data_IF_993808330568
#
_entry.id   IF_993808330568
#
_cell.length_a   1.000
_cell.length_b   1.000
_cell.length_c   1.000
_cell.angle_alpha   90.00
_cell.angle_beta   90.00
_cell.angle_gamma   90.00
#
_symmetry.space_group_name_H-M   'P 1'
#
loop_
_entity.id
_entity.type
_entity.pdbx_description
1 polymer ?
#
# COMPACT_ATOMS: atom_id res chain seq x y z
N UNK A 1 42.40 5.34 15.93
CA UNK A 1 41.55 6.36 16.23
C UNK A 1 41.01 6.64 14.30
N UNK A 2 40.21 5.74 13.90
CA UNK A 2 40.09 5.90 12.51
C UNK A 2 38.35 6.59 12.36
N UNK A 3 37.95 7.72 12.25
CA UNK A 3 36.63 8.41 11.64
C UNK A 3 35.78 8.08 10.73
N UNK A 4 35.55 6.83 10.95
CA UNK A 4 34.15 6.71 9.65
C UNK A 4 33.47 7.68 9.47
N UNK A 5 33.08 8.36 8.15
CA UNK A 5 32.07 9.52 8.37
C UNK A 5 31.21 8.94 7.10
N UNK A 6 30.28 8.71 7.85
CA UNK A 6 28.78 8.05 6.85
C UNK A 6 28.40 9.35 5.99
N UNK A 7 29.05 9.43 4.70
CA UNK A 7 28.45 10.67 4.10
C UNK A 7 26.63 10.25 2.95
N UNK A 8 26.06 10.54 3.59
CA UNK A 8 25.03 10.54 2.83
C UNK A 8 24.68 11.63 2.12
N UNK A 9 24.67 11.31 0.63
CA UNK A 9 24.91 12.24 -0.27
C UNK A 9 23.29 12.00 -0.56
N UNK A 10 22.77 13.28 -0.69
CA UNK A 10 21.17 13.51 -1.06
C UNK A 10 21.63 13.73 -2.60
N UNK A 11 21.10 13.16 -4.00
CA UNK A 11 21.07 13.54 -4.98
C UNK A 11 21.18 15.24 -5.48
N UNK A 12 21.97 15.28 -5.84
CA UNK A 12 21.74 17.32 -6.61
C UNK A 12 20.63 17.62 -7.18
N UNK A 13 19.53 18.47 -6.90
CA UNK A 13 18.53 19.10 -7.76
C UNK A 13 19.48 19.88 -8.73
N UNK A 14 19.09 19.73 -9.61
CA UNK A 14 19.72 20.90 -10.29
C UNK A 14 19.13 22.34 -10.66
N UNK A 15 19.53 22.93 -10.58
CA UNK A 15 19.29 24.59 -10.13
C UNK A 15 20.27 24.93 -11.73
N UNK A 16 19.48 25.29 -12.44
CA UNK A 16 20.10 26.10 -13.59
C UNK A 16 19.45 27.84 -12.86
N UNK A 17 20.80 28.50 -12.74
CA UNK A 17 20.65 29.86 -12.74
C UNK A 17 20.82 30.20 -13.74
N UNK A 18 19.21 31.16 -14.23
CA UNK A 18 19.18 32.23 -15.21
C UNK A 18 19.51 33.45 -14.99
N UNK A 19 20.85 34.44 -15.08
CA UNK A 19 21.19 35.64 -15.21
C UNK A 19 20.23 36.46 -15.94
N UNK A 20 19.24 37.44 -15.01
CA UNK A 20 18.83 39.00 -15.82
C UNK A 20 19.91 39.87 -16.37
N UNK A 21 19.78 40.41 -17.66
CA UNK A 21 20.48 41.60 -17.91
C UNK A 21 19.35 41.87 -19.01
N UNK A 22 18.93 43.27 -18.21
CA UNK A 22 17.83 44.68 -18.39
C UNK A 22 18.23 44.93 -20.37
N UNK A 23 16.91 45.22 -20.73
CA UNK A 23 16.78 46.26 -21.47
C UNK A 23 15.29 46.55 -21.85
N UNK A 24 15.33 47.73 -21.58
CA UNK A 24 14.30 48.86 -21.60
C UNK A 24 13.60 49.18 -22.98
N UNK A 25 12.50 48.85 -23.42
CA UNK A 25 12.24 49.70 -24.72
C UNK A 25 10.10 49.78 -24.36
N UNK A 26 9.21 50.42 -24.16
CA UNK A 26 7.82 50.80 -24.27
C UNK A 26 7.17 50.06 -24.95
N UNK A 27 6.25 50.09 -25.04
CA UNK A 27 4.41 50.63 -25.37
C UNK A 27 3.56 49.73 -25.39
N UNK A 28 2.53 50.51 -24.90
CA UNK A 28 0.75 50.76 -25.52
C UNK A 28 0.13 49.15 -25.03
N UNK A 29 -0.25 49.30 -23.49
CA UNK A 29 -1.99 48.41 -23.53
C UNK A 29 -3.18 48.27 -24.42
N UNK A 30 -3.58 47.26 -24.55
CA UNK A 30 -4.64 46.81 -24.77
C UNK A 30 -5.53 46.42 -23.46
N UNK A 31 -6.53 47.14 -22.86
CA UNK A 31 -7.75 46.15 -21.63
C UNK A 31 -7.75 44.91 -22.48
N UNK A 32 -7.99 44.09 -21.71
CA UNK A 32 -8.42 42.42 -21.33
C UNK A 32 -9.58 42.56 -20.45
N UNK A 33 -10.52 42.34 -21.36
CA UNK A 33 -11.99 41.59 -20.42
C UNK A 33 -11.73 40.90 -19.10
N UNK A 34 -12.12 40.76 -18.49
CA UNK A 34 -12.21 39.70 -16.92
C UNK A 34 -12.88 38.08 -17.90
N UNK A 35 -12.52 37.13 -17.81
CA UNK A 35 -12.74 36.29 -18.36
C UNK A 35 -13.03 35.04 -17.11
N UNK A 36 -14.33 35.13 -16.35
CA UNK A 36 -14.52 33.91 -15.57
C UNK A 36 -13.67 32.63 -15.82
N UNK A 37 -13.74 32.02 -14.23
CA UNK A 37 -13.14 30.65 -14.18
C UNK A 37 -12.92 30.10 -15.10
N UNK A 38 -12.31 29.19 -16.17
CA UNK A 38 -12.33 28.09 -16.77
C UNK A 38 -12.09 27.07 -15.77
N UNK A 39 -12.57 26.11 -15.49
CA UNK A 39 -12.62 25.20 -14.63
C UNK A 39 -12.45 24.29 -16.04
N UNK A 40 -11.23 23.61 -15.59
CA UNK A 40 -10.72 22.84 -17.00
C UNK A 40 -11.58 20.87 -16.77
N UNK A 41 -12.64 20.91 -17.54
CA UNK A 41 -13.31 19.78 -17.76
C UNK A 41 -12.23 18.76 -17.53
N UNK A 42 -11.85 18.06 -17.17
CA UNK A 42 -10.81 16.79 -17.35
C UNK A 42 -11.59 15.75 -18.40
N UNK A 43 -11.38 15.54 -19.68
CA UNK A 43 -11.38 14.92 -20.65
C UNK A 43 -11.68 13.12 -19.59
N UNK A 44 -12.70 13.10 -19.35
CA UNK A 44 -12.93 11.66 -18.49
C UNK A 44 -13.00 10.53 -20.28
N UNK A 45 -12.18 9.40 -20.39
CA UNK A 45 -12.09 9.04 -20.91
C UNK A 45 -13.79 7.88 -21.18
N UNK A 46 -14.23 7.99 -22.31
CA UNK A 46 -15.80 7.42 -22.14
C UNK A 46 -16.30 6.03 -21.55
N UNK A 47 -17.17 6.12 -20.50
CA UNK A 47 -17.29 4.73 -20.36
C UNK A 47 -16.85 3.36 -21.43
N UNK A 48 -17.71 3.85 -22.40
CA UNK A 48 -17.22 2.56 -23.53
C UNK A 48 -15.64 2.30 -23.71
N UNK A 49 -14.79 3.26 -23.64
CA UNK A 49 -13.58 3.43 -23.67
C UNK A 49 -12.50 2.85 -22.31
N UNK A 50 -13.36 2.84 -21.56
CA UNK A 50 -12.51 2.06 -20.29
C UNK A 50 -13.79 1.03 -19.85
N UNK A 51 -14.70 0.21 -20.54
CA UNK A 51 -14.82 -0.91 -20.79
C UNK A 51 -14.45 -1.71 -21.19
N UNK A 52 -14.40 -1.21 -22.64
CA UNK A 52 -12.98 -2.01 -23.63
C UNK A 52 -11.94 -2.19 -22.71
N UNK A 53 -11.16 -1.91 -22.31
CA UNK A 53 -9.84 -1.68 -21.14
C UNK A 53 -9.71 -3.08 -20.13
N UNK A 54 -11.19 -3.10 -19.62
CA UNK A 54 -11.47 -4.06 -18.44
C UNK A 54 -11.36 -5.60 -19.25
N UNK A 55 -11.78 -5.71 -20.89
CA UNK A 55 -12.34 -6.40 -21.55
C UNK A 55 -10.75 -7.53 -21.56
N UNK A 56 -9.79 -6.49 -22.09
CA UNK A 56 -8.26 -6.87 -22.58
C UNK A 56 -7.75 -7.40 -21.13
N UNK A 57 -8.64 -7.46 -19.39
CA UNK A 57 -7.63 -8.14 -18.32
C UNK A 57 -8.42 -9.21 -17.80
N UNK A 58 -7.23 -9.89 -17.69
CA UNK A 58 -7.54 -11.67 -17.26
C UNK A 58 -8.18 -11.77 -16.08
N UNK A 59 -9.87 -12.00 -16.23
CA UNK A 59 -10.61 -11.50 -14.86
C UNK A 59 -11.97 -12.57 -14.81
N UNK A 60 -12.07 -13.71 -14.00
CA UNK A 60 -13.65 -13.59 -13.94
C UNK A 60 -14.80 -13.08 -14.02
N UNK A 61 -15.99 -13.90 -14.56
CA UNK A 61 -17.15 -13.14 -14.87
C UNK A 61 -17.68 -12.25 -13.48
N UNK A 62 -17.59 -12.58 -12.47
CA UNK A 62 -17.81 -11.79 -10.97
C UNK A 62 -16.92 -10.76 -11.42
N UNK A 63 -15.53 -10.75 -11.06
CA UNK A 63 -14.52 -9.76 -11.43
C UNK A 63 -15.19 -8.19 -12.63
N UNK A 64 -15.47 -9.07 -13.35
CA UNK A 64 -15.42 -8.09 -14.75
C UNK A 64 -16.84 -7.48 -14.48
N UNK A 65 -18.40 -8.41 -14.02
CA UNK A 65 -19.40 -7.56 -13.54
C UNK A 65 -19.11 -6.89 -12.34
N UNK A 66 -18.27 -7.16 -11.24
CA UNK A 66 -18.12 -6.31 -10.49
C UNK A 66 -17.68 -4.55 -10.51
N UNK A 67 -16.24 -5.04 -11.74
CA UNK A 67 -15.55 -4.10 -12.26
C UNK A 67 -16.37 -3.08 -13.50
N UNK A 68 -17.86 -3.61 -13.93
CA UNK A 68 -18.38 -2.69 -14.46
C UNK A 68 -19.52 -1.87 -13.61
N UNK A 69 -19.67 -2.63 -12.40
CA UNK A 69 -20.39 -1.98 -11.76
C UNK A 69 -20.13 -0.75 -10.99
N UNK A 70 -18.65 -0.51 -10.61
CA UNK A 70 -17.89 0.30 -10.44
C UNK A 70 -17.70 1.21 -11.02
N UNK A 71 -17.47 1.29 -12.48
CA UNK A 71 -17.30 2.00 -13.49
C UNK A 71 -18.09 2.78 -13.72
N UNK A 72 -19.26 2.14 -13.73
CA UNK A 72 -20.93 2.83 -13.79
C UNK A 72 -20.77 3.76 -12.66
N UNK A 73 -20.71 3.50 -11.37
CA UNK A 73 -21.05 3.81 -10.10
C UNK A 73 -20.11 5.35 -10.37
N UNK A 74 -18.67 5.03 -10.84
CA UNK A 74 -17.47 6.35 -10.71
C UNK A 74 -17.92 7.29 -11.76
N UNK A 75 -18.95 6.70 -12.88
CA UNK A 75 -18.88 8.01 -13.98
C UNK A 75 -20.11 9.18 -13.23
N UNK A 76 -21.26 8.07 -12.80
CA UNK A 76 -22.33 8.90 -11.96
C UNK A 76 -22.30 9.78 -10.91
N UNK A 77 -20.78 9.41 -9.93
CA UNK A 77 -20.67 10.63 -9.30
C UNK A 77 -20.49 12.12 -9.63
N UNK A 78 -19.88 11.90 -10.72
CA UNK A 78 -19.39 13.18 -11.18
C UNK A 78 -17.90 14.42 -10.33
N UNK A 79 -18.23 15.54 -10.29
CA UNK A 79 -17.44 16.20 -9.51
C UNK A 79 -17.75 16.02 -8.22
N UNK A 80 -16.62 15.77 -7.41
CA UNK A 80 -16.83 15.77 -5.67
C UNK A 80 -16.16 16.67 -4.79
N UNK A 81 -17.47 17.14 -3.85
CA UNK A 81 -16.83 18.88 -3.04
C UNK A 81 -17.17 17.71 -1.55
N UNK A 82 -16.24 18.22 -0.69
CA UNK A 82 -16.40 18.13 0.40
C UNK A 82 -17.72 18.17 1.38
N UNK A 83 -18.13 19.12 0.86
CA UNK A 83 -19.41 19.44 1.72
C UNK A 83 -20.74 18.34 1.10
N UNK A 84 -20.77 17.27 0.09
CA UNK A 84 -21.73 16.58 0.11
C UNK A 84 -20.76 14.99 0.72
N UNK A 85 -19.94 15.27 1.53
CA UNK A 85 -19.69 14.21 2.25
C UNK A 85 -20.38 13.96 3.76
N UNK A 86 -20.93 13.09 4.56
CA UNK A 86 -21.21 12.73 5.32
C UNK A 86 -20.53 11.68 6.28
N UNK A 87 -19.63 11.95 7.38
CA UNK A 87 -18.80 11.06 8.13
C UNK A 87 -19.38 10.16 8.73
N UNK A 88 -19.04 8.74 8.24
CA UNK A 88 -19.83 7.53 9.30
C UNK A 88 -19.04 7.01 10.73
N UNK A 89 -17.61 7.20 10.19
CA UNK A 89 -16.71 7.15 11.12
C UNK A 89 -15.15 7.00 10.71
N UNK A 90 -14.29 6.79 11.80
CA UNK A 90 -12.65 6.84 10.98
C UNK A 90 -12.32 5.51 11.08
N UNK A 91 -11.19 5.01 9.72
CA UNK A 91 -11.05 3.43 9.41
C UNK A 91 -9.46 3.47 10.03
N UNK A 92 -8.57 4.53 9.83
CA UNK A 92 -7.27 4.85 10.31
C UNK A 92 -6.87 6.19 10.39
N UNK A 93 -5.70 5.89 11.04
CA UNK A 93 -4.99 7.10 10.97
C UNK A 93 -3.38 6.73 10.92
N UNK A 94 -2.82 7.57 10.48
CA UNK A 94 -1.12 6.93 10.34
C UNK A 94 -0.21 8.05 9.65
N UNK A 95 0.62 8.02 9.18
CA UNK A 95 1.73 8.89 8.62
C UNK A 95 1.25 9.17 7.24
N UNK A 96 -0.03 8.56 6.93
CA UNK A 96 -0.43 9.05 5.26
C UNK A 96 -1.71 9.80 5.49
N UNK A 97 -1.99 10.30 6.77
CA UNK A 97 -3.12 11.57 7.00
C UNK A 97 -4.07 10.31 7.96
N UNK A 98 -5.58 10.79 7.73
CA UNK A 98 -6.64 9.59 7.94
C UNK A 98 -7.84 9.61 7.58
N UNK A 99 -7.81 8.36 7.09
CA UNK A 99 -8.86 7.48 6.35
C UNK A 99 -10.54 7.49 7.49
N UNK A 100 -11.43 8.00 6.89
CA UNK A 100 -12.28 8.17 7.27
C UNK A 100 -13.48 7.28 6.39
N UNK A 101 -14.34 6.45 6.77
CA UNK A 101 -15.78 5.87 6.50
C UNK A 101 -16.79 6.96 5.80
N UNK A 102 -16.89 7.34 4.96
CA UNK A 102 -17.93 8.56 4.62
C UNK A 102 -19.17 8.04 3.83
N UNK A 103 -20.15 8.67 3.73
CA UNK A 103 -21.27 8.45 2.50
C UNK A 103 -21.21 10.02 1.89
N UNK A 104 -21.13 9.30 0.46
CA UNK A 104 -20.95 10.31 -0.53
C UNK A 104 -22.86 11.08 -1.05
N UNK A 105 -22.99 12.18 -0.36
CA UNK A 105 -25.09 12.09 -0.25
C UNK A 105 -25.30 12.20 -1.51
N UNK A 106 -24.97 12.68 -2.57
CA UNK A 106 -25.91 12.35 -3.84
C UNK A 106 -25.94 11.43 -4.33
N UNK A 107 -25.03 10.51 -4.36
CA UNK A 107 -24.64 9.37 -4.57
C UNK A 107 -25.52 7.94 -3.38
N UNK A 108 -25.33 8.49 -2.65
CA UNK A 108 -25.90 7.36 -1.52
C UNK A 108 -24.30 6.31 -1.07
N UNK A 109 -23.22 6.58 -1.66
CA UNK A 109 -22.04 5.83 -2.08
C UNK A 109 -21.23 6.04 -0.51
N UNK A 110 -21.32 4.64 -0.12
CA UNK A 110 -20.24 4.59 0.76
C UNK A 110 -18.92 4.59 0.63
N UNK A 111 -17.91 5.38 0.78
CA UNK A 111 -16.37 5.67 0.47
C UNK A 111 -15.46 5.56 1.49
N UNK A 112 -14.14 4.93 1.37
CA UNK A 112 -13.01 5.58 1.99
C UNK A 112 -12.27 7.01 1.56
N UNK A 113 -12.37 7.62 2.54
CA UNK A 113 -12.09 9.26 2.28
C UNK A 113 -10.80 9.62 2.93
N UNK A 114 -9.45 9.36 2.27
CA UNK A 114 -8.33 9.96 2.93
C UNK A 114 -7.80 11.40 2.99
N UNK A 115 -8.02 11.56 4.03
CA UNK A 115 -7.23 13.37 3.91
C UNK A 115 -5.86 13.34 4.84
N UNK A 116 -5.41 14.04 3.68
CA UNK A 116 -3.92 14.56 4.14
C UNK A 116 -4.13 16.02 3.97
N UNK A 117 -3.28 16.12 5.22
CA UNK A 117 -3.12 17.65 5.47
C UNK A 117 -1.82 18.13 5.10
N UNK A 118 -1.88 18.96 4.19
CA UNK A 118 -0.80 19.62 3.57
C UNK A 118 -0.70 21.35 2.71
N UNK A 119 0.05 21.56 3.95
CA UNK A 119 0.50 23.33 3.71
C UNK A 119 1.41 23.59 2.24
N UNK A 120 1.12 23.46 1.35
CA UNK A 120 2.04 23.41 0.21
C UNK A 120 1.45 24.89 -0.82
N UNK A 121 2.64 24.88 -1.36
CA UNK A 121 2.46 26.29 -2.86
C UNK A 121 1.06 26.35 -3.54
N UNK A 122 0.64 26.75 -4.15
CA UNK A 122 -0.50 26.36 -5.15
C UNK A 122 -0.08 25.47 -6.37
N UNK A 123 1.44 25.86 -6.80
CA UNK A 123 1.82 25.05 -7.95
C UNK A 123 2.54 23.84 -7.30
N UNK A 124 2.61 23.53 -6.50
CA UNK A 124 3.35 21.89 -5.89
C UNK A 124 1.49 21.20 -5.68
N UNK A 125 0.39 21.71 -4.80
CA UNK A 125 -0.79 21.31 -5.05
C UNK A 125 -1.19 21.26 -6.76
N UNK A 126 -0.80 21.97 -7.63
CA UNK A 126 -1.45 21.59 -8.72
C UNK A 126 -0.87 20.33 -9.30
N UNK A 127 0.35 20.26 -9.15
CA UNK A 127 1.16 19.13 -9.11
C UNK A 127 1.00 17.26 -9.02
N UNK A 128 0.63 17.77 -7.30
CA UNK A 128 0.27 16.76 -6.96
C UNK A 128 -1.43 16.06 -7.67
N UNK A 129 -2.35 16.93 -7.21
CA UNK A 129 -3.60 16.86 -8.01
C UNK A 129 -3.34 15.99 -9.32
N UNK A 130 -2.55 16.91 -10.06
CA UNK A 130 -2.02 15.92 -11.59
C UNK A 130 -1.61 14.48 -11.46
N UNK A 131 -0.30 14.70 -10.56
CA UNK A 131 -0.20 13.03 -10.61
C UNK A 131 -1.29 12.06 -9.83
N UNK A 132 -2.41 12.56 -9.06
CA UNK A 132 -3.27 11.70 -8.39
C UNK A 132 -4.20 11.42 -9.22
N UNK A 133 -3.97 12.30 -10.78
CA UNK A 133 -5.57 11.63 -11.61
C UNK A 133 -4.67 10.35 -12.53
N UNK A 134 -3.75 9.48 -12.61
CA UNK A 134 -3.44 8.61 -12.91
C UNK A 134 -3.93 7.46 -12.17
N UNK A 135 -4.44 7.36 -11.19
CA UNK A 135 -5.24 6.68 -10.41
C UNK A 135 -6.65 6.82 -10.85
N UNK A 136 -7.44 7.33 -11.74
CA UNK A 136 -8.50 7.51 -12.33
C UNK A 136 -8.45 6.35 -13.62
N UNK A 137 -7.16 6.24 -14.12
CA UNK A 137 -6.65 5.36 -14.93
C UNK A 137 -6.59 3.95 -14.19
N UNK A 138 -6.45 3.49 -13.37
CA UNK A 138 -5.99 2.19 -12.70
C UNK A 138 -7.30 1.61 -11.94
N UNK A 139 -7.96 0.85 -13.06
CA UNK A 139 -9.30 0.01 -12.67
C UNK A 139 -8.85 -1.18 -13.49
N UNK A 140 -8.60 -2.03 -12.35
CA UNK A 140 -7.87 -3.44 -11.94
C UNK A 140 -8.65 -3.94 -10.75
N UNK A 141 -9.66 -5.42 -10.93
CA UNK A 141 -10.25 -5.92 -9.85
C UNK A 141 -9.05 -6.35 -8.68
N UNK A 142 -7.86 -5.95 -9.25
CA UNK A 142 -6.47 -6.39 -8.02
C UNK A 142 -6.22 -4.96 -7.09
N UNK A 143 -6.87 -3.80 -7.70
CA UNK A 143 -6.31 -2.24 -7.13
C UNK A 143 -7.89 -1.57 -6.45
N UNK A 144 -7.57 -1.16 -5.26
CA UNK A 144 -8.79 -0.56 -4.73
C UNK A 144 -9.23 0.88 -5.60
N UNK A 145 -10.65 0.53 -6.16
CA UNK A 145 -11.00 2.22 -6.91
C UNK A 145 -11.01 3.20 -6.33
N UNK A 146 -10.60 4.10 -7.40
CA UNK A 146 -10.70 5.14 -7.31
C UNK A 146 -11.85 6.13 -7.42
N UNK A 147 -12.20 6.93 -6.68
CA UNK A 147 -13.55 7.93 -7.39
C UNK A 147 -12.54 9.32 -7.61
N UNK A 148 -12.25 9.65 -6.98
CA UNK A 148 -11.60 10.99 -7.19
C UNK A 148 -10.86 11.57 -6.23
N UNK A 149 -10.15 12.94 -6.41
CA UNK A 149 -9.29 13.84 -5.14
C UNK A 149 -9.71 15.30 -6.03
N UNK A 150 -9.67 16.00 -4.62
CA UNK A 150 -9.84 17.42 -4.34
C UNK A 150 -9.20 17.97 -3.29
N UNK A 151 -9.27 18.91 -3.14
CA UNK A 151 -8.17 20.12 -2.53
C UNK A 151 -9.12 20.98 -1.91
N UNK A 152 -9.24 21.05 -0.06
CA UNK A 152 -9.93 22.60 0.17
C UNK A 152 -9.22 22.54 1.32
N UNK A 153 -8.98 23.96 1.87
CA UNK A 153 -8.58 24.66 2.95
C UNK A 153 -6.87 23.37 3.80
N UNK A 154 -6.42 23.63 2.92
CA UNK A 154 -5.38 23.16 3.48
C UNK A 154 -5.18 21.50 3.21
N UNK A 155 -6.08 20.43 3.05
CA UNK A 155 -6.30 19.46 2.76
C UNK A 155 -6.90 18.68 1.29
N UNK A 156 -5.98 17.82 1.00
CA UNK A 156 -5.67 16.96 -0.30
C UNK A 156 -6.95 15.95 0.08
N UNK A 157 -7.98 15.83 -0.13
CA UNK A 157 -8.92 14.20 0.09
C UNK A 157 -9.19 13.53 -1.06
N UNK A 158 -8.36 12.27 -0.85
CA UNK A 158 -9.14 11.04 -1.50
C UNK A 158 -9.86 10.13 -1.60
N UNK A 159 -10.57 9.98 -2.50
CA UNK A 159 -12.14 9.37 -2.30
C UNK A 159 -11.92 7.81 -3.20
N UNK A 160 -12.15 6.68 -2.00
CA UNK A 160 -11.53 5.43 -2.45
C UNK A 160 -12.91 4.64 -2.46
N UNK A 161 -12.89 3.17 -2.93
CA UNK A 161 -13.80 2.51 -2.73
C UNK A 161 -13.57 2.02 -1.54
N UNK A 162 -14.66 1.43 -0.69
CA UNK A 162 -14.86 1.06 1.00
C UNK A 162 -14.39 -0.43 0.92
N UNK A 163 -13.27 -0.95 1.57
CA UNK A 163 -13.70 -2.07 1.84
C UNK A 163 -13.76 -2.84 3.16
N UNK A 164 -15.25 -3.26 3.42
CA UNK A 164 -15.48 -3.43 4.85
C UNK A 164 -15.15 -4.39 5.67
N UNK A 165 -13.66 -5.43 4.87
CA UNK A 165 -13.23 -6.09 5.57
C UNK A 165 -11.92 -5.28 6.46
N UNK A 166 -11.73 -4.27 5.69
CA UNK A 166 -10.38 -3.55 6.56
C UNK A 166 -9.09 -4.01 5.21
N UNK A 167 -7.79 -3.85 6.40
CA UNK A 167 -6.87 -4.04 5.74
C UNK A 167 -6.34 -5.14 6.77
N UNK A 168 -5.36 -6.16 5.68
CA UNK A 168 -4.62 -7.49 6.52
C UNK A 168 -4.00 -7.04 7.52
N UNK A 169 -3.43 -6.09 8.08
CA UNK A 169 -2.71 -6.45 9.16
C UNK A 169 -3.61 -6.16 10.64
N UNK A 170 -4.93 -5.63 10.33
CA UNK A 170 -6.10 -5.38 10.99
C UNK A 170 -6.77 -6.87 11.30
N UNK A 171 -6.75 -7.84 10.04
CA UNK A 171 -7.06 -9.32 10.17
C UNK A 171 -5.91 -9.93 11.02
N UNK A 172 -5.18 -9.79 10.65
CA UNK A 172 -3.91 -10.47 11.46
C UNK A 172 -4.03 -10.28 12.58
N UNK A 173 -4.20 -9.06 12.96
CA UNK A 173 -4.59 -8.85 14.79
C UNK A 173 -5.20 -9.33 15.37
N UNK A 174 -6.86 -9.49 14.73
CA UNK A 174 -7.81 -10.87 15.08
C UNK A 174 -7.45 -11.96 15.43
N UNK A 175 -6.92 -12.40 13.95
CA UNK A 175 -6.50 -14.04 13.51
C UNK A 175 -5.49 -14.74 14.24
N UNK A 176 -4.57 -13.54 14.41
CA UNK A 176 -3.33 -14.15 15.30
C UNK A 176 -2.29 -14.11 14.12
N UNK A 177 -2.42 -15.57 12.77
CA UNK A 177 -1.85 -15.84 11.93
C UNK A 177 -2.93 -16.10 10.91
N UNK A 178 -2.83 -15.90 9.70
CA UNK A 178 -3.57 -16.02 8.08
C UNK A 178 -3.03 -17.38 7.94
N UNK A 179 -4.06 -18.48 7.61
CA UNK A 179 -3.94 -19.81 7.11
C UNK A 179 -3.16 -19.53 5.75
N UNK A 180 -1.95 -20.62 5.17
CA UNK A 180 -1.89 -20.87 4.06
C UNK A 180 -2.46 -20.96 2.96
N UNK A 181 -3.54 -21.57 2.67
CA UNK A 181 -4.35 -21.32 1.47
C UNK A 181 -4.80 -19.93 1.63
N UNK A 182 -5.59 -19.03 2.16
CA UNK A 182 -5.42 -17.48 2.39
C UNK A 182 -4.56 -17.25 1.88
N UNK A 183 -2.92 -17.19 2.59
CA UNK A 183 -1.90 -16.49 2.16
C UNK A 183 -1.60 -16.72 0.71
N UNK A 184 -1.94 -18.11 -0.07
CA UNK A 184 -1.69 -18.02 -1.70
C UNK A 184 -2.74 -17.49 -2.56
N UNK A 185 -3.81 -17.15 -1.92
CA UNK A 185 -4.86 -15.90 -2.64
C UNK A 185 -4.18 -14.92 -2.93
N UNK A 186 -4.04 -14.25 -1.38
CA UNK A 186 -3.50 -12.93 -1.44
C UNK A 186 -2.30 -13.01 -2.01
N UNK A 187 -1.25 -13.46 -1.86
CA UNK A 187 0.05 -13.23 -2.73
C UNK A 187 -0.22 -13.80 -4.19
N UNK A 188 -1.11 -13.98 -4.92
CA UNK A 188 -1.56 -14.28 -6.18
C UNK A 188 -2.38 -13.09 -6.52
N UNK A 189 -3.37 -12.50 -5.41
CA UNK A 189 -4.08 -11.21 -6.21
C UNK A 189 -3.07 -10.06 -5.79
N UNK A 190 -1.49 -10.08 -5.33
CA UNK A 190 -0.71 -9.02 -4.81
C UNK A 190 0.10 -9.12 -5.94
N UNK A 191 0.44 -10.21 -6.69
CA UNK A 191 1.55 -10.49 -7.90
C UNK A 191 0.68 -9.99 -8.80
N UNK A 192 -0.72 -9.95 -9.29
CA UNK A 192 -1.83 -9.57 -10.23
C UNK A 192 -1.89 -7.85 -10.59
N UNK A 193 -1.89 -7.80 -9.11
CA UNK A 193 -2.07 -6.07 -8.68
C UNK A 193 -0.47 -5.35 -9.00
N UNK A 194 0.29 -5.64 -8.60
CA UNK A 194 1.85 -5.42 -9.10
C UNK A 194 2.15 -5.19 -10.75
N UNK A 195 1.82 -6.78 -11.19
CA UNK A 195 2.06 -6.87 -12.41
C UNK A 195 1.05 -5.95 -13.42
N UNK A 196 -0.19 -5.79 -13.49
CA UNK A 196 -1.25 -4.42 -13.65
C UNK A 196 -0.78 -3.03 -13.35
N UNK A 197 -0.11 -2.48 -12.37
CA UNK A 197 0.55 -1.41 -12.15
C UNK A 197 1.76 -1.60 -12.80
N UNK A 198 3.01 -1.80 -12.98
CA UNK A 198 4.13 -2.31 -13.90
C UNK A 198 3.93 -2.50 -15.49
N UNK A 199 2.99 -3.40 -16.03
CA UNK A 199 2.92 -3.29 -17.61
C UNK A 199 1.93 -2.44 -17.80
N UNK A 200 0.30 -1.92 -17.34
CA UNK A 200 -0.47 -0.83 -18.07
C UNK A 200 -0.09 0.66 -17.28
N UNK A 201 1.03 1.05 -16.54
CA UNK A 201 0.78 2.64 -16.00
C UNK A 201 2.30 2.62 -15.61
N UNK A 202 3.25 1.56 -15.92
CA UNK A 202 4.75 1.82 -15.41
C UNK A 202 4.73 1.97 -13.84
N UNK A 203 4.04 2.38 -12.81
CA UNK A 203 4.17 2.40 -12.01
C UNK A 203 4.84 1.18 -10.78
N UNK A 204 5.69 1.71 -9.70
CA UNK A 204 6.03 0.92 -8.74
C UNK A 204 5.14 1.35 -7.80
N UNK A 205 5.26 0.21 -6.79
CA UNK A 205 4.00 0.12 -5.74
C UNK A 205 4.75 1.21 -4.32
N UNK A 206 6.11 0.56 -3.97
CA UNK A 206 6.67 1.08 -3.47
C UNK A 206 6.29 1.25 -1.68
N UNK A 207 5.60 0.73 -1.44
CA UNK A 207 4.71 0.33 0.01
C UNK A 207 4.20 -0.95 0.39
N UNK A 208 4.48 -1.98 -0.28
CA UNK A 208 3.80 -3.25 -0.45
C UNK A 208 4.09 -3.89 1.31
N UNK A 209 3.04 -4.32 1.92
CA UNK A 209 2.54 -4.61 3.42
C UNK A 209 0.98 -4.75 3.82
N UNK A 210 1.12 -5.50 4.80
CA UNK A 210 -0.11 -6.05 4.97
C UNK A 210 -1.24 -4.75 5.21
N UNK A 211 -0.96 -3.69 5.54
CA UNK A 211 -1.60 -2.15 5.90
C UNK A 211 -1.91 -2.00 4.54
N UNK A 212 -1.54 -2.29 3.54
CA UNK A 212 -1.66 -1.43 2.34
C UNK A 212 -2.68 -2.51 1.34
N UNK A 213 -2.99 -3.88 1.79
CA UNK A 213 -3.84 -4.92 0.87
C UNK A 213 -4.96 -4.73 2.11
N UNK A 214 -6.11 -4.63 1.16
CA UNK A 214 -7.41 -4.26 1.95
C UNK A 214 -8.51 -5.75 1.66
N UNK A 215 -8.75 -6.46 2.37
CA UNK A 215 -10.45 -7.16 1.96
C UNK A 215 -11.70 -6.98 2.53
N UNK A 216 -12.73 -7.49 1.60
CA UNK A 216 -14.00 -6.95 2.32
C UNK A 216 -14.95 -8.28 2.08
N UNK A 217 -16.13 -8.21 2.39
CA UNK A 217 -17.01 -9.18 2.55
C UNK A 217 -18.08 -10.07 1.63
N UNK A 218 -16.82 -9.83 0.29
CA UNK A 218 -17.30 -10.43 -1.12
C UNK A 218 -16.09 -11.64 -1.11
N UNK A 219 -15.63 -11.50 -0.28
CA UNK A 219 -13.68 -11.99 -0.64
C UNK A 219 -12.87 -11.42 -1.90
N UNK A 220 -12.94 -10.05 -1.88
CA UNK A 220 -12.29 -9.43 -2.98
C UNK A 220 -10.86 -9.40 -1.95
N UNK A 221 -9.81 -9.16 -2.29
CA UNK A 221 -8.26 -8.46 -1.75
C UNK A 221 -7.99 -7.44 -2.53
N UNK A 222 -7.83 -6.44 -2.33
CA UNK A 222 -7.34 -5.65 -3.11
C UNK A 222 -5.66 -5.02 -2.52
N UNK A 223 -5.02 -3.98 -3.26
CA UNK A 223 -3.52 -3.18 -2.95
C UNK A 223 -4.22 -2.07 -3.32
N UNK A 224 -3.69 -0.99 -2.11
CA UNK A 224 -4.33 0.43 -1.96
C UNK A 224 -2.54 1.30 -1.98
N UNK A 225 -2.80 2.36 -1.93
CA UNK A 225 -1.76 2.88 -1.31
C UNK A 225 -0.19 3.07 -2.03
N UNK A 226 -0.04 2.47 -3.36
CA UNK A 226 0.68 2.67 -4.20
C UNK A 226 1.62 4.01 -4.25
N UNK A 227 2.69 4.11 -4.55
CA UNK A 227 3.59 5.37 -5.06
C UNK A 227 3.19 6.28 -6.02
N UNK A 228 1.79 6.52 -6.35
CA UNK A 228 1.73 7.72 -7.50
C UNK A 228 2.43 8.96 -7.55
N UNK A 229 2.25 9.38 -6.34
CA UNK A 229 3.46 10.78 -6.24
C UNK A 229 4.40 10.90 -5.71
N UNK A 230 5.45 11.15 -6.41
CA UNK A 230 6.62 11.68 -5.69
C UNK A 230 6.85 12.63 -4.80
N UNK A 231 6.10 13.72 -5.59
CA UNK A 231 5.86 14.88 -4.95
C UNK A 231 4.96 15.29 -3.88
N UNK A 232 3.83 14.42 -3.68
CA UNK A 232 3.11 14.05 -2.45
C UNK A 232 3.84 13.22 -1.64
N UNK A 233 4.51 12.26 -1.39
CA UNK A 233 5.73 12.15 -0.38
C UNK A 233 6.65 12.80 -0.14
N UNK A 234 7.07 13.89 -0.81
CA UNK A 234 8.31 14.77 -0.61
C UNK A 234 7.68 15.75 0.42
N UNK A 235 6.70 16.27 -0.21
CA UNK A 235 6.17 17.22 0.56
C UNK A 235 4.89 17.22 1.75
N UNK A 236 5.15 15.89 1.58
CA UNK A 236 4.68 14.87 3.49
C UNK A 236 5.36 15.07 4.22
N UNK A 237 7.01 14.42 3.87
CA UNK A 237 8.63 14.30 4.67
C UNK A 237 8.64 16.23 4.97
N UNK A 238 8.60 16.69 4.02
CA UNK A 238 8.83 18.27 4.64
C UNK A 238 7.64 18.94 5.18
N UNK A 239 6.68 18.10 5.49
CA UNK A 239 5.18 18.80 6.50
C UNK A 239 5.56 18.77 7.86
N UNK A 240 5.67 17.07 8.18
CA UNK A 240 6.28 16.21 8.93
C UNK A 240 7.55 16.97 9.88
N UNK A 241 8.62 17.10 9.06
CA UNK A 241 9.95 18.50 9.71
C UNK A 241 9.55 19.53 9.88
N UNK A 242 8.42 19.90 9.33
CA UNK A 242 7.56 21.52 10.28
C UNK A 242 7.40 21.95 10.88
N UNK A 243 6.20 20.50 11.26
CA UNK A 243 5.28 20.45 12.18
C UNK A 243 5.62 20.09 13.77
N UNK A 244 6.61 20.02 14.17
CA UNK A 244 7.12 19.56 15.05
C UNK A 244 6.87 20.60 16.53
N UNK A 245 6.05 21.28 16.07
CA UNK A 245 5.59 22.31 17.04
C UNK A 245 4.10 22.16 17.55
N UNK A 246 3.49 21.59 16.72
CA UNK A 246 1.95 21.56 17.22
C UNK A 246 1.27 20.57 17.72
N UNK A 247 2.22 19.47 17.46
CA UNK A 247 1.93 18.10 18.64
C UNK A 247 1.40 17.99 19.71
N UNK A 248 0.68 18.17 20.45
CA UNK A 248 0.28 18.23 22.01
C UNK A 248 0.52 16.82 22.33
N UNK A 249 0.95 16.10 23.15
CA UNK A 249 0.93 14.78 23.69
C UNK A 249 1.15 13.96 22.97
N UNK A 250 2.23 13.02 23.78
CA UNK A 250 2.08 11.23 23.91
C UNK A 250 2.14 10.83 22.36
N UNK A 251 2.66 10.51 21.49
CA UNK A 251 2.93 9.66 20.16
C UNK A 251 4.25 9.57 20.37
N UNK A 252 5.32 8.94 21.06
CA UNK A 252 6.50 8.61 20.60
C UNK A 252 7.01 8.10 19.14
N UNK A 253 7.91 9.51 18.71
CA UNK A 253 7.89 9.79 17.58
C UNK A 253 8.96 8.36 16.52
N UNK A 254 9.52 7.87 17.82
CA UNK A 254 9.67 6.43 17.56
C UNK A 254 8.62 5.63 16.79
N UNK A 255 7.52 5.22 17.27
CA UNK A 255 6.38 4.76 16.76
C UNK A 255 5.88 5.00 15.06
N UNK A 256 6.13 6.23 14.85
CA UNK A 256 5.76 7.00 13.83
C UNK A 256 6.57 6.96 11.99
N UNK A 257 8.00 7.12 13.17
CA UNK A 257 8.57 6.26 11.49
C UNK A 257 9.23 5.26 11.59
N UNK A 258 9.25 4.44 12.33
CA UNK A 258 9.49 2.68 12.67
C UNK A 258 8.66 2.05 11.46
N UNK A 259 7.41 2.27 11.62
CA UNK A 259 6.35 1.48 10.46
C UNK A 259 6.65 1.33 9.08
N UNK A 260 7.83 2.59 8.62
CA UNK A 260 8.11 2.71 7.07
C UNK A 260 9.15 2.05 6.91
N UNK A 261 10.44 1.74 7.82
CA UNK A 261 11.68 0.89 7.79
C UNK A 261 11.34 -0.50 8.02
N UNK A 262 10.18 -1.02 8.03
CA UNK A 262 10.11 -2.72 8.63
C UNK A 262 10.41 -3.37 7.08
N UNK A 263 10.04 -2.60 6.53
CA UNK A 263 9.53 -3.87 4.66
C UNK A 263 10.75 -3.04 3.77
N UNK A 264 11.91 -2.17 4.22
CA UNK A 264 12.66 -1.56 3.28
C UNK A 264 13.81 -2.57 2.66
N UNK A 265 14.23 -2.56 1.85
CA UNK A 265 15.11 -3.97 0.74
C UNK A 265 16.74 -3.33 1.30
N UNK A 266 17.18 -4.57 1.22
CA UNK A 266 18.53 -4.44 1.52
C UNK A 266 19.20 -3.39 0.39
N UNK A 267 18.85 -3.34 -1.29
CA UNK A 267 19.66 -2.28 -2.06
C UNK A 267 19.36 -1.18 -1.98
N UNK A 268 17.89 -0.66 -1.17
CA UNK A 268 17.75 0.55 -0.68
C UNK A 268 18.36 1.96 0.61
N UNK A 269 19.08 0.65 1.27
CA UNK A 269 19.93 0.98 1.95
C UNK A 269 21.29 1.03 1.99
N UNK A 270 21.73 0.86 0.78
CA UNK A 270 22.90 0.56 0.16
C UNK A 270 23.14 1.75 -0.84
N UNK A 271 21.67 2.43 -1.06
CA UNK A 271 21.86 3.86 -1.65
C UNK A 271 20.92 3.01 -3.51
N UNK A 272 20.99 2.13 -4.02
CA UNK A 272 20.49 1.83 -5.10
C UNK A 272 19.10 2.13 -4.97
N UNK A 273 18.51 2.40 -6.63
CA UNK A 273 17.19 2.84 -6.52
C UNK A 273 15.98 1.81 -6.74
N UNK A 274 14.97 2.15 -6.13
CA UNK A 274 13.90 1.41 -5.86
C UNK A 274 13.50 0.78 -7.71
N UNK A 275 13.03 -0.68 -7.25
CA UNK A 275 12.77 -1.27 -8.36
C UNK A 275 10.96 -2.57 -7.49
N UNK A 276 10.63 -2.63 -9.11
CA UNK A 276 9.72 -4.18 -9.02
C UNK A 276 10.36 -4.98 -7.72
N UNK A 277 11.66 -5.39 -7.98
CA UNK A 277 12.49 -6.37 -7.53
C UNK A 277 12.29 -5.88 -5.47
N UNK A 278 12.09 -4.11 -5.44
CA UNK A 278 12.20 -3.82 -4.21
C UNK A 278 9.97 -4.13 -3.65
N UNK A 279 9.68 -4.05 -4.62
CA UNK A 279 8.13 -4.43 -4.01
C UNK A 279 8.15 -6.22 -3.67
N UNK A 280 8.79 -6.88 -4.82
CA UNK A 280 9.05 -8.21 -4.28
C UNK A 280 9.76 -8.95 -3.00
N UNK A 281 10.62 -8.29 -2.22
CA UNK A 281 10.81 -8.03 -1.37
C UNK A 281 10.12 -8.14 -0.02
N UNK A 282 8.92 -7.01 0.01
CA UNK A 282 8.00 -6.17 0.66
C UNK A 282 7.46 -7.28 0.74
N UNK A 283 6.92 -7.92 -0.17
CA UNK A 283 6.04 -8.99 -0.41
C UNK A 283 6.30 -10.39 0.52
N UNK A 284 7.86 -10.55 0.24
CA UNK A 284 8.30 -11.88 0.52
C UNK A 284 8.44 -11.98 2.43
N UNK A 285 8.27 -10.24 2.90
CA UNK A 285 8.71 -9.93 4.12
C UNK A 285 6.62 -9.88 4.96
N UNK A 286 6.22 -9.47 3.88
CA UNK A 286 4.71 -9.84 4.37
C UNK A 286 4.16 -10.76 4.54
N UNK A 287 4.61 -11.57 3.76
CA UNK A 287 4.09 -13.39 4.05
C UNK A 287 4.99 -14.00 4.60
N UNK A 288 5.88 -13.90 5.59
CA UNK A 288 6.18 -14.57 6.39
C UNK A 288 6.07 -13.78 7.86
N UNK A 289 5.59 -12.60 7.74
CA UNK A 289 4.73 -11.66 9.09
C UNK A 289 3.12 -12.42 8.98
N UNK A 290 2.64 -12.49 7.97
CA UNK A 290 0.96 -12.79 8.06
C UNK A 290 1.35 -14.53 8.30
N UNK A 291 2.30 -15.11 7.98
CA UNK A 291 1.99 -16.64 8.67
C UNK A 291 2.68 -17.16 9.93
N UNK A 292 3.56 -16.08 10.54
CA UNK A 292 4.17 -16.66 11.57
C UNK A 292 3.34 -15.68 12.84
N UNK A 293 2.42 -14.62 12.28
CA UNK A 293 1.78 -13.72 13.00
C UNK A 293 2.19 -12.53 13.76
N UNK A 294 3.36 -12.45 13.20
CA UNK A 294 4.55 -11.42 13.69
C UNK A 294 5.12 -11.35 12.81
N UNK A 295 6.35 -9.90 12.99
CA UNK A 295 7.16 -9.32 12.18
C UNK A 295 8.23 -10.16 12.38
N UNK A 296 9.35 -10.34 11.02
CA UNK A 296 10.04 -11.83 11.15
C UNK A 296 11.32 -11.16 11.60
N UNK A 297 11.69 -9.80 11.77
CA UNK A 297 13.11 -9.29 12.15
C UNK A 297 13.29 -8.77 13.08
N UNK A 298 13.91 -9.15 14.28
CA UNK A 298 14.94 -10.25 14.41
C UNK A 298 14.20 -11.46 13.98
N UNK A 299 14.75 -12.42 13.39
CA UNK A 299 13.66 -13.78 13.68
C UNK A 299 13.38 -14.46 15.26
N UNK A 300 12.02 -14.65 15.41
CA UNK A 300 11.43 -14.87 16.14
C UNK A 300 12.13 -16.64 17.04
N UNK A 301 12.51 -16.50 18.01
CA UNK A 301 13.37 -17.34 19.12
C UNK A 301 12.38 -18.94 18.78
N UNK A 302 13.55 -20.12 19.46
CA UNK A 302 12.49 -21.31 19.08
C UNK A 302 11.48 -21.74 20.32
N UNK A 303 11.28 -21.05 21.22
CA UNK A 303 10.64 -21.04 22.28
C UNK A 303 8.86 -20.36 21.52
N UNK A 304 8.79 -19.21 21.26
CA UNK A 304 7.99 -18.70 20.54
C UNK A 304 7.53 -19.15 19.48
N UNK A 305 8.33 -19.41 18.45
CA UNK A 305 8.06 -20.73 17.49
C UNK A 305 7.18 -21.96 17.49
N UNK A 306 7.54 -22.63 19.26
CA UNK A 306 6.95 -23.63 19.88
C UNK A 306 5.84 -23.27 20.28
N UNK A 307 6.29 -22.09 20.79
CA UNK A 307 4.20 -21.61 21.44
C UNK A 307 3.19 -21.10 20.32
N UNK A 308 3.41 -20.93 19.30
CA UNK A 308 2.52 -20.84 17.78
C UNK A 308 2.25 -21.88 17.08
N UNK A 309 3.41 -22.83 17.16
CA UNK A 309 3.11 -24.02 16.03
C UNK A 309 3.31 -25.50 16.85
N UNK A 310 2.99 -25.29 17.97
CA UNK A 310 3.26 -26.58 18.67
C UNK A 310 4.39 -27.64 18.22
N UNK A 311 3.60 -28.89 18.93
CA UNK A 311 4.80 -29.74 18.09
C UNK A 311 5.00 -30.34 16.44
N UNK A 312 4.45 -29.14 15.51
CA UNK A 312 5.39 -29.38 14.06
C UNK A 312 6.46 -28.62 14.26
N UNK A 313 6.94 -28.22 15.19
CA UNK A 313 8.92 -27.74 15.20
C UNK A 313 9.40 -28.77 16.26
N UNK A 314 8.98 -30.09 15.92
CA UNK A 314 10.32 -30.54 16.35
C UNK A 314 11.70 -30.75 15.45
N UNK A 315 12.35 -31.02 15.99
CA UNK A 315 14.06 -30.89 15.09
C UNK A 315 14.71 -29.64 14.67
N UNK A 316 14.43 -28.67 15.05
CA UNK A 316 15.27 -27.37 14.83
C UNK A 316 16.07 -27.42 15.93
N UNK A 317 17.43 -27.60 15.74
CA UNK A 317 18.40 -27.21 16.68
C UNK A 317 18.70 -25.45 16.06
N UNK A 318 19.02 -25.62 17.63
CA UNK A 318 19.64 -23.91 17.35
C UNK A 318 20.88 -23.58 16.18
N UNK A 319 20.83 -23.29 15.56
CA UNK A 319 21.82 -22.47 14.48
C UNK A 319 23.03 -21.78 15.21
N UNK A 320 24.23 -22.20 15.17
CA UNK A 320 25.28 -21.62 16.18
C UNK A 320 25.84 -20.47 15.83
N UNK A 321 25.46 -19.63 14.35
CA UNK A 321 25.60 -18.47 14.37
C UNK A 321 24.47 -17.05 14.40
N UNK A 322 23.95 -17.40 15.22
CA UNK A 322 22.83 -16.09 15.68
C UNK A 322 23.56 -15.29 17.11
N UNK A 323 24.31 -14.68 16.71
CA UNK A 323 25.23 -13.65 17.55
C UNK A 323 24.07 -12.60 17.87
N UNK A 324 23.30 -13.21 18.69
CA UNK A 324 22.18 -12.14 19.26
C UNK A 324 22.85 -11.09 20.22
N UNK A 325 22.81 -9.84 19.41
CA UNK A 325 23.21 -8.25 20.43
C UNK A 325 22.89 -9.20 21.33
N UNK A 326 24.01 -8.96 22.70
CA UNK A 326 23.63 -8.75 24.07
C UNK A 326 23.38 -7.57 24.64
N UNK A 327 22.31 -7.63 25.05
CA UNK A 327 22.02 -6.48 25.33
C UNK A 327 22.11 -6.92 27.13
N UNK A 328 22.97 -6.07 27.84
CA UNK A 328 23.25 -6.05 29.23
C UNK A 328 21.64 -5.67 30.06
N UNK A 329 20.85 -6.18 30.03
CA UNK A 329 19.30 -5.45 30.56
C UNK A 329 18.79 -6.78 31.35
N UNK A 330 17.63 -6.79 32.24
CA UNK A 330 17.51 -7.49 33.52
C UNK A 330 16.32 -8.38 32.42
N UNK A 331 16.72 -9.61 32.84
CA UNK A 331 15.65 -10.83 32.00
C UNK A 331 14.32 -10.87 32.18
N UNK A 332 13.41 -10.78 31.17
CA UNK A 332 12.30 -10.49 31.05
C UNK A 332 11.24 -9.93 29.67
N UNK A 333 12.04 -9.07 29.06
CA UNK A 333 11.42 -8.51 27.75
C UNK A 333 11.75 -8.23 26.60
N UNK A 334 11.59 -8.94 25.42
CA UNK A 334 12.04 -8.33 24.37
C UNK A 334 12.43 -6.46 23.97
N UNK A 335 12.93 -6.10 24.25
CA UNK A 335 13.52 -4.93 23.62
C UNK A 335 12.94 -4.60 22.30
N UNK A 336 12.32 -3.73 21.77
CA UNK A 336 12.46 -3.35 20.63
C UNK A 336 13.70 -2.58 19.97
N UNK A 337 14.29 -3.34 18.61
CA UNK A 337 15.38 -3.74 18.42
C UNK A 337 15.60 -1.96 17.99
N UNK A 338 16.77 -0.97 18.30
CA UNK A 338 16.41 0.46 17.66
C UNK A 338 16.63 0.26 16.08
N UNK A 339 15.96 1.29 15.27
CA UNK A 339 16.15 1.33 14.30
C UNK A 339 17.61 1.45 13.38
N UNK A 340 18.41 1.94 13.82
CA UNK A 340 19.67 1.43 13.19
C UNK A 340 20.13 0.11 13.60
N UNK A 341 20.13 -0.52 14.32
CA UNK A 341 20.18 -2.03 14.43
C UNK A 341 19.23 -3.03 13.57
N UNK A 342 18.21 -2.13 13.32
CA UNK A 342 17.42 -3.01 12.25
C UNK A 342 17.97 -2.98 10.91
N UNK A 343 17.97 -1.90 10.43
CA UNK A 343 19.12 -1.19 9.36
C UNK A 343 19.65 -2.42 9.09
N UNK A 344 20.93 -2.14 9.74
CA UNK A 344 21.79 -3.57 9.75
C UNK A 344 22.32 -4.42 10.03
N UNK A 345 21.04 -5.22 10.63
CA UNK A 345 20.37 -6.36 10.54
C UNK A 345 19.94 -6.77 9.11
N UNK A 346 19.32 -6.08 8.33
CA UNK A 346 18.46 -6.51 7.40
C UNK A 346 19.41 -6.39 6.18
N UNK A 347 20.87 -5.58 6.11
CA UNK A 347 21.91 -5.04 5.22
C UNK A 347 23.05 -6.49 5.35
N UNK A 348 23.02 -6.94 6.35
CA UNK A 348 23.81 -8.07 7.13
C UNK A 348 23.89 -9.31 7.59
N UNK A 349 22.68 -9.96 8.18
CA UNK A 349 22.31 -10.83 9.05
C UNK A 349 21.11 -11.86 7.42
N UNK A 350 21.14 -12.90 7.61
CA UNK A 350 20.57 -13.74 6.39
C UNK A 350 19.03 -13.21 6.63
N UNK A 351 18.18 -13.07 5.12
CA UNK A 351 16.83 -13.09 5.21
C UNK A 351 16.36 -13.86 6.43
N UNK A 352 14.89 -13.46 6.46
CA UNK A 352 14.48 -14.60 7.47
C UNK A 352 13.35 -15.36 6.68
N UNK A 353 13.63 -16.79 7.52
CA UNK A 353 12.80 -18.22 6.43
C UNK A 353 11.17 -18.23 7.37
N UNK A 354 10.38 -18.63 6.30
CA UNK A 354 9.51 -20.02 7.62
C UNK A 354 10.15 -20.78 8.17
N UNK A 355 9.48 -21.26 9.27
CA UNK A 355 10.13 -22.61 9.98
C UNK A 355 9.49 -23.41 9.55
N UNK A 356 10.82 -24.39 9.45
CA UNK A 356 10.75 -25.79 8.68
C UNK A 356 9.66 -26.49 9.01
N UNK A 357 8.94 -27.32 8.19
CA UNK A 357 7.72 -28.91 8.74
C UNK A 357 6.43 -27.91 9.24
N UNK A 358 6.33 -27.23 9.41
CA UNK A 358 4.80 -25.95 9.29
C UNK A 358 4.09 -25.67 7.75
N UNK A 359 4.88 -25.14 7.24
CA UNK A 359 4.42 -25.00 5.56
C UNK A 359 4.67 -25.46 4.43
N UNK A 360 3.87 -26.04 3.39
CA UNK A 360 4.28 -26.41 2.31
C UNK A 360 5.67 -26.29 1.54
N UNK A 361 5.97 -27.43 1.16
CA UNK A 361 7.79 -26.92 0.83
C UNK A 361 7.85 -25.86 -0.78
N UNK A 362 6.80 -25.70 -1.42
CA UNK A 362 6.07 -24.57 -2.52
C UNK A 362 5.73 -23.29 -1.51
N UNK A 363 5.17 -23.11 -0.91
CA UNK A 363 5.28 -21.50 0.03
C UNK A 363 6.85 -21.39 0.38
N UNK A 364 7.51 -22.22 1.00
CA UNK A 364 8.90 -21.81 1.25
C UNK A 364 9.80 -21.26 0.07
N UNK A 365 9.53 -22.25 -0.36
CA UNK A 365 10.46 -22.04 -2.26
C UNK A 365 10.30 -20.86 -2.64
N UNK A 366 8.87 -20.53 -2.64
CA UNK A 366 8.30 -18.83 -3.06
C UNK A 366 8.66 -17.91 -2.21
N UNK A 367 8.43 -18.16 -0.85
CA UNK A 367 9.23 -16.78 0.00
C UNK A 367 11.20 -16.82 -0.13
N UNK A 368 11.40 -17.74 -0.31
CA UNK A 368 13.04 -17.91 -0.56
C UNK A 368 13.02 -17.14 -1.62
N UNK A 369 12.72 -17.28 -2.82
CA UNK A 369 12.83 -16.73 -3.78
C UNK A 369 12.26 -15.14 -3.80
N UNK A 370 11.32 -14.74 -3.21
CA UNK A 370 10.91 -13.44 -2.85
C UNK A 370 12.46 -12.74 -2.43
N UNK A 371 12.34 -13.55 -1.08
CA UNK A 371 13.83 -12.29 0.16
C UNK A 371 15.01 -13.11 -0.46
N UNK A 372 15.70 -13.18 -1.79
CA UNK A 372 17.03 -13.20 -1.91
C UNK A 372 17.60 -11.87 -1.70
N UNK A 373 18.30 -11.61 -1.06
CA UNK A 373 19.02 -9.93 -0.91
C UNK A 373 19.57 -9.60 -2.09
N UNK A 374 20.32 -9.65 -3.12
CA UNK A 374 20.56 -8.97 -4.15
C UNK A 374 19.53 -9.09 -5.04
N UNK A 375 19.20 -8.01 -5.70
CA UNK A 375 17.70 -7.88 -6.70
C UNK A 375 17.64 -8.53 -7.89
N UNK A 376 19.15 -9.24 -8.35
CA UNK A 376 19.63 -9.74 -9.22
C UNK A 376 18.99 -11.09 -9.45
N UNK A 377 19.25 -11.61 -8.27
CA UNK A 377 18.81 -13.03 -7.96
C UNK A 377 17.42 -13.36 -7.36
N UNK A 378 16.76 -11.84 -7.03
CA UNK A 378 15.37 -12.16 -6.52
C UNK A 378 14.49 -12.48 -7.71
N UNK A 379 13.61 -13.37 -7.98
CA UNK A 379 12.61 -13.90 -8.67
C UNK A 379 11.50 -12.64 -9.18
N UNK A 380 11.09 -12.09 -10.79
CA UNK A 380 10.32 -11.51 -10.93
C UNK A 380 9.12 -11.99 -10.89
N UNK A 381 7.95 -10.96 -11.23
CA UNK A 381 7.14 -11.16 -11.43
C UNK A 381 6.14 -12.01 -12.08
N UNK A 382 6.86 -12.61 -13.50
CA UNK A 382 6.48 -13.37 -14.28
C UNK A 382 6.95 -14.86 -13.45
N UNK A 383 8.24 -14.87 -13.18
CA UNK A 383 8.66 -16.49 -12.50
C UNK A 383 7.97 -16.41 -11.57
N UNK A 384 7.01 -15.46 -10.28
CA UNK A 384 6.67 -15.83 -9.10
C UNK A 384 5.21 -16.08 -9.39
N UNK A 385 4.38 -15.59 -10.54
CA UNK A 385 2.91 -15.69 -11.19
C UNK A 385 3.17 -17.59 -11.43
N UNK A 386 4.02 -17.72 -12.32
CA UNK A 386 4.11 -18.96 -12.59
C UNK A 386 4.45 -19.91 -12.17
N UNK A 387 5.28 -19.66 -10.02
CA UNK A 387 5.50 -20.79 -9.34
C UNK A 387 4.37 -21.82 -9.37
N UNK A 388 4.40 -23.06 -8.91
CA UNK A 388 3.69 -23.78 -8.58
C UNK A 388 2.73 -23.68 -7.80
N UNK A 389 2.97 -23.27 -6.35
CA UNK A 389 2.05 -22.80 -5.30
C UNK A 389 0.97 -21.84 -5.67
N UNK A 390 1.66 -20.85 -6.48
CA UNK A 390 0.33 -19.86 -7.19
C UNK A 390 -0.23 -20.16 -8.03
N UNK A 391 -0.04 -21.57 -8.93
CA UNK A 391 -0.92 -22.18 -9.81
C UNK A 391 -1.93 -22.72 -9.10
N UNK A 392 -1.22 -23.34 -8.21
CA UNK A 392 -2.48 -24.72 -7.36
C UNK A 392 -3.48 -23.90 -6.33
N UNK A 393 -2.87 -22.68 -6.15
CA UNK A 393 -4.01 -21.95 -5.29
C UNK A 393 -4.97 -20.89 -6.03
N UNK A 394 -4.75 -20.92 -7.58
CA UNK A 394 -5.73 -20.48 -8.84
C UNK A 394 -6.91 -21.76 -8.95
N UNK A 395 -6.13 -22.70 -8.66
CA UNK A 395 -7.22 -23.94 -9.00
C UNK A 395 -7.86 -24.13 -7.44
N UNK A 396 -7.81 -23.92 -6.21
CA UNK A 396 -8.18 -24.45 -5.51
C UNK A 396 -9.39 -23.34 -4.89
N UNK A 397 -10.58 -23.52 -4.58
CA UNK A 397 -11.55 -23.07 -4.29
C UNK A 397 -11.04 -22.54 -2.58
N UNK A 398 -11.00 -21.30 -2.11
CA UNK A 398 -11.07 -20.76 -0.74
C UNK A 398 -11.88 -19.78 -0.65
N UNK A 399 -12.38 -20.40 0.57
CA UNK A 399 -13.55 -19.23 1.06
C UNK A 399 -13.05 -17.91 1.75
N UNK A 400 -12.46 -17.11 1.20
CA UNK A 400 -11.82 -16.03 1.54
C UNK A 400 -12.71 -14.51 1.88
N UNK A 401 -14.04 -14.63 1.72
CA UNK A 401 -15.31 -14.81 2.09
C UNK A 401 -15.65 -14.29 3.44
N UNK A 402 -16.24 -15.85 3.71
CA UNK A 402 -16.33 -16.78 4.71
C UNK A 402 -15.19 -16.69 5.92
N UNK A 403 -14.13 -16.62 5.59
CA UNK A 403 -12.57 -16.14 6.08
C UNK A 403 -12.62 -14.50 6.80
N UNK A 404 -12.44 -13.85 5.98
CA UNK A 404 -13.12 -12.03 6.54
C UNK A 404 -13.90 -11.76 7.27
N UNK A 405 -15.27 -12.28 6.52
CA UNK A 405 -16.52 -12.03 7.63
C UNK A 405 -16.55 -13.31 9.12
N UNK A 406 -15.66 -13.78 9.27
CA UNK A 406 -15.71 -14.88 10.44
C UNK A 406 -14.18 -13.99 11.16
N UNK A 407 -13.53 -13.16 10.41
CA UNK A 407 -12.52 -13.08 11.44
C UNK A 407 -12.72 -11.68 11.54
N UNK A 408 -13.46 -11.10 10.68
CA UNK A 408 -13.64 -9.69 11.08
C UNK A 408 -14.57 -9.12 12.21
N UNK A 409 -15.63 -10.39 12.05
CA UNK A 409 -17.14 -10.22 13.12
C UNK A 409 -18.26 -9.45 11.61
N UNK A 410 -17.84 -9.56 10.82
CA UNK A 410 -18.61 -8.61 9.98
C UNK A 410 -20.03 -9.97 8.97
N UNK A 411 -20.91 -9.18 8.91
CA UNK A 411 -21.89 -9.87 8.36
C UNK A 411 -21.90 -9.94 6.83
N UNK A 412 -22.08 -11.34 6.13
CA UNK A 412 -21.38 -11.30 4.25
C UNK A 412 -22.72 -10.60 4.09
N UNK A 413 -21.96 -9.86 2.98
CA UNK A 413 -22.93 -8.65 2.14
C UNK A 413 -23.29 -9.72 0.83
N UNK A 414 -24.90 -9.75 1.35
CA UNK A 414 -25.90 -10.56 0.28
C UNK A 414 -26.35 -9.88 -0.85
N UNK A 415 -25.59 -10.43 -1.96
CA UNK A 415 -25.81 -9.84 -3.14
C UNK A 415 -27.50 -8.95 -3.52
N UNK A 416 -27.67 -8.01 -3.45
CA UNK A 416 -28.90 -7.08 -3.79
C UNK A 416 -29.89 -7.72 -5.03
N UNK A 417 -30.22 -9.07 -4.69
CA UNK A 417 -30.95 -9.10 -5.81
C UNK A 417 -31.56 -8.00 -6.54
N UNK A 418 -31.75 -7.52 -7.95
CA UNK A 418 -32.60 -6.22 -8.38
C UNK A 418 -34.19 -6.22 -7.19
N UNK A 419 -34.93 -5.68 -7.01
CA UNK A 419 -35.83 -5.57 -6.68
C UNK A 419 -36.60 -5.60 -7.68
N UNK A 420 -37.46 -6.57 -8.49
CA UNK A 420 -38.32 -7.00 -9.87
C UNK A 420 -39.51 -6.41 -8.91
N UNK A 421 -39.78 -4.74 -8.90
CA UNK A 421 -40.92 -4.13 -8.34
C UNK A 421 -40.76 -2.53 -8.94
N UNK A 422 -40.94 -2.52 -9.65
CA UNK A 422 -41.05 -1.10 -10.03
C UNK A 422 -42.16 -1.27 -11.98
N UNK A 423 -43.90 -2.00 -11.15
CA UNK A 423 -44.64 -1.34 -12.72
C UNK A 423 -45.87 -1.68 -11.85
N UNK A 424 -46.01 -0.28 -11.34
CA UNK A 424 -47.43 0.17 -11.42
C UNK A 424 -47.31 1.73 -11.40
#
# INVERSE_FOLDING_TARGET
MSKNKFNLKLPPGSIEQTNDHDNHTGTETPQRKASTGATGSFGAMSLESLLKCIQELDMDDTQRKRMEIFLVQKQKIGELNADDFEKLGELGAGNGGVVNKERHKPSGLIMARKLIHLEVKPAVRNQIIRELKVLHECNSPFIVGFYGAFYRQGEISICMEYMDGGSLDLCLKKAIRIPEPILAKICSTVLKGLAYLREKHQIIHRDVKPSNILVNSRGEIKICDFGVSGQLIDSMANTFVGTRSYMSGEVPVERLTTSLYYYIEPERLNGDHYSVASDIWSLGLSLVEMAIGMYPIPPPDPNTLKKIFGSKIEGVSPSPTSRSPRSAGLPGEPRPMAIFELLDYIVNEPPPRLPPGVFTPEFVDLVDRCLKKSPSERADLTTLQNHEWIKRAEQEDVDIAGWVCKTMDITPSTPTKPSADANC
#
